data_IF_803242963323
#
_entry.id   IF_803242963323
#
_cell.length_a   1.000
_cell.length_b   1.000
_cell.length_c   1.000
_cell.angle_alpha   90.00
_cell.angle_beta   90.00
_cell.angle_gamma   90.00
#
_symmetry.space_group_name_H-M   'P 1'
#
loop_
_entity.id
_entity.type
_entity.pdbx_description
1 polymer ?
#
# COMPACT_ATOMS: atom_id res chain seq x y z
N UNK A 1 -4.62 -20.33 -9.22
CA UNK A 1 -3.86 -19.48 -8.84
C UNK A 1 -2.27 -19.32 -8.96
N UNK A 2 -1.67 -18.62 -9.84
CA UNK A 2 -0.24 -18.85 -9.82
C UNK A 2 0.28 -18.00 -9.23
N UNK A 3 1.27 -18.30 -8.40
CA UNK A 3 1.85 -17.18 -7.46
C UNK A 3 3.27 -16.93 -7.82
N UNK A 4 3.54 -15.18 -8.32
CA UNK A 4 4.97 -15.08 -8.97
C UNK A 4 5.70 -14.22 -7.66
N UNK A 5 6.77 -14.52 -7.66
CA UNK A 5 7.69 -13.97 -6.71
C UNK A 5 7.98 -12.36 -7.11
N UNK A 6 7.59 -11.25 -6.52
CA UNK A 6 8.21 -9.62 -6.63
C UNK A 6 9.06 -9.54 -5.28
N UNK A 7 10.28 -9.04 -5.87
CA UNK A 7 11.69 -8.64 -5.31
C UNK A 7 11.09 -7.08 -5.60
N UNK A 8 11.42 -6.14 -4.11
CA UNK A 8 11.75 -4.77 -4.14
C UNK A 8 12.86 -4.42 -3.48
N UNK A 9 13.24 -3.14 -3.23
CA UNK A 9 13.96 -3.10 -2.41
C UNK A 9 13.57 -2.00 -1.47
N UNK A 10 13.76 -2.33 0.07
CA UNK A 10 13.26 -1.40 0.67
C UNK A 10 14.42 -0.69 1.54
N UNK A 11 14.41 0.58 2.00
CA UNK A 11 14.88 1.45 2.72
C UNK A 11 14.89 0.86 4.63
N UNK A 12 15.80 1.38 5.37
CA UNK A 12 15.41 1.07 6.67
C UNK A 12 14.65 1.65 7.35
N UNK A 13 13.59 2.71 6.80
CA UNK A 13 12.78 3.32 7.46
C UNK A 13 11.59 2.75 6.88
N UNK A 14 10.98 2.08 5.61
CA UNK A 14 10.33 1.36 5.36
C UNK A 14 10.45 0.05 5.53
N UNK A 15 11.18 -0.55 5.94
CA UNK A 15 10.79 -1.91 6.93
C UNK A 15 10.54 -2.10 7.88
N UNK A 16 11.47 -0.52 9.02
CA UNK A 16 10.70 -0.62 9.78
C UNK A 16 9.34 -0.23 10.39
N UNK A 17 8.38 0.16 9.57
CA UNK A 17 6.98 1.03 9.58
C UNK A 17 6.82 0.02 8.57
N UNK A 18 6.74 -1.39 8.06
CA UNK A 18 6.19 -2.47 8.04
C UNK A 18 6.01 -3.18 9.20
N UNK A 19 7.15 -3.56 9.69
CA UNK A 19 7.92 -4.38 11.01
C UNK A 19 6.48 -3.17 12.30
N UNK A 20 6.74 -2.30 12.83
CA UNK A 20 5.27 -1.33 13.59
C UNK A 20 4.26 -2.07 12.78
N UNK A 21 3.35 -1.98 11.86
CA UNK A 21 2.51 -2.10 11.51
C UNK A 21 1.71 -3.32 11.90
N UNK A 22 3.17 -4.30 11.67
CA UNK A 22 2.70 -5.72 12.10
C UNK A 22 2.35 -6.19 13.89
N UNK A 23 3.50 -5.00 14.14
CA UNK A 23 2.97 -5.45 15.54
C UNK A 23 2.09 -4.46 16.49
N UNK A 24 1.44 -3.34 15.36
CA UNK A 24 0.10 -2.46 16.23
C UNK A 24 -0.92 -3.61 15.96
N UNK A 25 -0.83 -4.47 14.84
CA UNK A 25 -1.67 -5.38 14.32
C UNK A 25 -2.13 -6.41 15.44
N UNK A 26 -0.50 -7.33 15.67
CA UNK A 26 -0.63 -7.98 16.72
C UNK A 26 -1.26 -7.88 18.32
N UNK A 27 -0.52 -6.52 18.79
CA UNK A 27 -0.97 -5.90 19.70
C UNK A 27 -2.65 -5.96 20.41
N UNK A 28 -2.90 -5.02 19.06
CA UNK A 28 -4.44 -4.67 18.81
C UNK A 28 -5.30 -5.55 18.71
N UNK A 29 -5.10 -6.56 17.97
CA UNK A 29 -6.16 -7.77 17.66
C UNK A 29 -5.32 -9.13 18.09
N UNK A 30 -4.13 -9.22 17.82
CA UNK A 30 -3.71 -10.67 18.33
C UNK A 30 -3.43 -11.27 16.60
N UNK A 31 -3.70 -10.43 15.70
CA UNK A 31 -3.27 -10.81 14.20
C UNK A 31 -1.94 -10.29 13.76
N UNK A 32 -1.46 -11.57 13.62
CA UNK A 32 0.57 -11.81 13.00
C UNK A 32 0.26 -11.57 11.85
N UNK A 33 0.41 -10.19 11.71
CA UNK A 33 1.23 -9.92 9.90
C UNK A 33 2.07 -9.85 9.78
N UNK A 34 2.83 -10.51 8.72
CA UNK A 34 4.23 -10.56 7.86
C UNK A 34 3.88 -9.24 6.83
N UNK A 35 5.26 -8.88 6.44
CA UNK A 35 5.71 -7.26 5.72
C UNK A 35 4.84 -8.10 4.27
N UNK A 36 4.93 -9.11 3.82
CA UNK A 36 4.63 -9.59 2.39
C UNK A 36 2.82 -9.69 2.31
N UNK A 37 2.51 -10.33 3.80
CA UNK A 37 0.78 -9.51 3.66
C UNK A 37 0.51 -8.55 3.95
N UNK A 38 1.14 -8.02 4.73
CA UNK A 38 0.61 -6.00 4.70
C UNK A 38 0.91 -5.86 3.06
N UNK A 39 2.09 -6.25 2.11
CA UNK A 39 2.25 -5.51 0.39
C UNK A 39 1.20 -5.96 -0.14
N UNK A 40 0.74 -7.70 -0.18
CA UNK A 40 -0.59 -7.79 -0.54
C UNK A 40 -1.60 -7.60 -0.15
N UNK A 41 -1.77 -7.47 0.93
CA UNK A 41 -3.41 -6.51 0.90
C UNK A 41 -3.28 -5.25 0.65
N UNK A 42 -2.27 -4.21 0.05
CA UNK A 42 -2.23 -3.26 -0.52
C UNK A 42 -2.28 -3.26 -1.60
N UNK A 43 -1.58 -4.46 -2.53
CA UNK A 43 -1.62 -4.67 -4.04
C UNK A 43 -3.52 -4.87 -3.97
N UNK A 44 -4.17 -5.76 -3.35
CA UNK A 44 -5.47 -6.29 -3.28
C UNK A 44 -5.91 -4.55 -3.08
N UNK A 45 -6.10 -4.01 -2.92
CA UNK A 45 -6.79 -2.64 -1.90
C UNK A 45 -6.85 -2.05 -3.52
N UNK A 46 -4.81 -1.55 -3.94
CA UNK A 46 -4.92 -0.94 -4.99
C UNK A 46 -6.02 -1.28 -5.88
N UNK A 47 -6.30 -2.71 -6.26
CA UNK A 47 -6.67 -3.52 -7.78
C UNK A 47 -7.72 -2.98 -7.56
N UNK A 48 -8.84 -3.04 -6.41
CA UNK A 48 -9.87 -3.08 -6.35
C UNK A 48 -10.50 -1.06 -6.56
N UNK A 49 -9.18 -0.26 -6.12
CA UNK A 49 -9.52 0.98 -6.48
C UNK A 49 -9.28 1.32 -8.46
N UNK A 50 -9.47 0.18 -9.08
CA UNK A 50 -8.84 0.47 -10.70
C UNK A 50 -8.09 1.06 -10.58
N UNK A 51 -6.92 1.48 -10.13
CA UNK A 51 -5.73 2.03 -10.48
C UNK A 51 -5.52 1.50 -11.62
N UNK A 52 -4.80 2.21 -12.74
CA UNK A 52 -4.06 2.15 -13.53
C UNK A 52 -2.52 2.65 -14.06
N UNK A 53 -1.55 2.24 -14.99
CA UNK A 53 -0.75 2.51 -15.34
C UNK A 53 -0.56 3.39 -16.37
N UNK A 54 -1.63 3.87 -17.21
CA UNK A 54 -1.67 4.86 -18.24
C UNK A 54 -0.93 6.07 -17.26
N UNK A 55 0.03 6.93 -18.47
CA UNK A 55 0.69 7.89 -18.17
C UNK A 55 1.28 8.00 -16.71
N UNK A 56 1.78 7.46 -16.51
CA UNK A 56 2.46 7.49 -15.04
C UNK A 56 3.88 7.72 -15.77
N UNK A 57 4.59 8.74 -15.55
CA UNK A 57 5.95 9.08 -15.84
C UNK A 57 6.69 9.12 -14.60
N UNK A 58 6.53 9.23 -13.56
CA UNK A 58 7.30 9.51 -12.00
C UNK A 58 6.63 8.97 -10.90
N UNK A 59 7.17 8.88 -9.87
CA UNK A 59 6.26 8.61 -8.33
C UNK A 59 5.29 9.43 -8.28
N UNK A 60 5.88 10.54 -8.84
CA UNK A 60 4.72 11.92 -8.25
C UNK A 60 3.64 11.94 -9.01
N UNK A 61 3.59 11.28 -10.18
CA UNK A 61 2.07 11.11 -10.67
C UNK A 61 1.47 9.70 -10.36
N UNK A 62 2.03 8.98 -10.02
CA UNK A 62 1.79 7.57 -9.22
C UNK A 62 0.93 8.41 -7.80
N UNK A 63 1.35 9.05 -6.89
CA UNK A 63 0.93 9.35 -6.01
C UNK A 63 -0.03 10.43 -6.00
N UNK A 64 -0.10 11.33 -6.99
CA UNK A 64 -1.42 12.28 -7.46
C UNK A 64 -2.10 11.48 -7.96
N UNK A 65 -2.35 10.51 -8.44
CA UNK A 65 -3.55 9.63 -9.18
C UNK A 65 -4.23 9.12 -7.67
N UNK A 66 -3.23 8.10 -6.45
CA UNK A 66 -3.97 7.97 -5.79
C UNK A 66 -4.72 8.20 -4.68
N UNK A 67 -4.04 10.05 -4.32
CA UNK A 67 -4.81 10.85 -3.63
C UNK A 67 -5.93 11.50 -4.44
N UNK A 68 -6.24 11.63 -6.13
CA UNK A 68 -6.96 12.22 -6.71
C UNK A 68 -8.27 11.24 -6.20
N UNK A 69 -8.16 9.85 -6.64
CA UNK A 69 -9.02 8.52 -6.43
C UNK A 69 -9.82 9.02 -4.63
N UNK A 70 -8.89 9.09 -3.81
CA UNK A 70 -8.81 9.16 -2.22
C UNK A 70 -9.78 10.67 -1.98
N UNK A 71 -9.53 11.24 -2.64
CA UNK A 71 -10.44 12.71 -2.64
C UNK A 71 -12.35 12.66 -3.13
N UNK A 72 -11.92 12.30 -4.35
CA UNK A 72 -13.05 11.70 -4.67
C UNK A 72 -14.27 11.10 -4.12
N UNK A 73 -13.37 9.65 -3.20
CA UNK A 73 -14.27 8.89 -2.30
C UNK A 73 -14.67 10.28 -0.96
N UNK A 74 -13.23 10.57 -0.66
CA UNK A 74 -13.68 11.14 0.55
C UNK A 74 -13.39 12.48 0.41
N UNK A 75 -14.28 13.75 0.22
CA UNK A 75 -13.90 15.02 -0.02
C UNK A 75 -13.66 15.95 0.67
N UNK A 76 -13.51 15.05 2.06
CA UNK A 76 -12.98 16.11 3.28
C UNK A 76 -11.99 16.06 3.70
N UNK A 77 -10.76 14.98 3.25
CA UNK A 77 -9.15 14.73 3.27
C UNK A 77 -8.33 16.04 2.97
N UNK A 78 -8.05 16.42 4.52
CA UNK A 78 -7.07 17.41 4.46
C UNK A 78 -5.81 17.46 3.57
N UNK A 79 -5.37 18.75 3.38
CA UNK A 79 -4.56 19.10 2.03
C UNK A 79 -3.00 19.06 2.61
#
# INVERSE_FOLDING_TARGET
MNYQRVVTFLNREEVDFLDKLGKDALFSTGLKLSRAKVIEWLIDFVQKLHLDGKNIKSRKDFENRITKLLKKIYPHLPR
#
